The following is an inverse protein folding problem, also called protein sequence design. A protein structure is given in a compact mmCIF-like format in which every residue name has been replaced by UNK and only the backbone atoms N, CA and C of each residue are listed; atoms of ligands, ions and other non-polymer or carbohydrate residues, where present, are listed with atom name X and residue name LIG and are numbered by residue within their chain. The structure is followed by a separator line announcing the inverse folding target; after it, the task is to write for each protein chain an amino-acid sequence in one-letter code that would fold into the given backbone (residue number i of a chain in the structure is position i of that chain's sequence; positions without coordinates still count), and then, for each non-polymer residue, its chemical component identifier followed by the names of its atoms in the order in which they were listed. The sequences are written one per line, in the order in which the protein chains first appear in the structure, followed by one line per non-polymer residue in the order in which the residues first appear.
data_IF_235073752853
#
_entry.id   IF_235073752853
#
_cell.length_a   1.000
_cell.length_b   1.000
_cell.length_c   1.000
_cell.angle_alpha   90.00
_cell.angle_beta   90.00
_cell.angle_gamma   90.00
#
_symmetry.space_group_name_H-M   'P 1'
#
loop_
_entity.id
_entity.type
_entity.pdbx_description
1 polymer ?
#
# COMPACT_ATOMS: atom_id res chain seq x y z
N UNK A 1 -2.15 17.31 7.21
CA UNK A 1 -3.59 16.82 7.37
C UNK A 1 -4.27 16.11 8.59
N UNK A 2 -5.22 16.80 9.21
CA UNK A 2 -5.77 16.21 10.47
C UNK A 2 -5.80 14.55 10.60
N UNK A 3 -5.57 13.88 11.80
CA UNK A 3 -5.38 12.51 11.74
C UNK A 3 -6.73 11.67 11.53
N UNK A 4 -8.00 12.24 11.54
CA UNK A 4 -8.70 11.15 11.07
C UNK A 4 -9.41 11.41 9.80
N UNK A 5 -9.44 12.64 9.10
CA UNK A 5 -8.94 12.81 7.64
C UNK A 5 -8.21 11.51 6.83
N UNK A 6 -7.12 11.46 7.64
CA UNK A 6 -6.06 10.95 6.90
C UNK A 6 -6.09 9.43 6.98
N UNK A 7 -6.93 8.91 8.40
CA UNK A 7 -6.57 7.61 8.51
C UNK A 7 -7.85 7.20 7.66
N UNK A 8 -8.83 8.24 7.57
CA UNK A 8 -10.57 7.62 6.40
C UNK A 8 -9.94 7.47 5.15
N UNK A 9 -8.74 8.75 4.56
CA UNK A 9 -8.40 8.36 3.09
C UNK A 9 -7.22 7.46 3.29
N UNK A 10 -6.34 6.55 3.96
CA UNK A 10 -5.83 5.89 4.06
C UNK A 10 -5.95 4.46 3.93
N UNK A 11 -7.47 4.31 4.74
CA UNK A 11 -8.20 3.32 4.66
C UNK A 11 -8.64 2.51 3.03
N UNK A 12 -9.21 4.07 2.50
CA UNK A 12 -9.70 3.68 1.27
C UNK A 12 -8.91 3.52 0.19
N UNK A 13 -7.44 3.98 0.47
CA UNK A 13 -6.71 3.75 -0.77
C UNK A 13 -6.02 2.31 -0.41
N UNK A 14 -5.93 1.81 0.57
CA UNK A 14 -5.11 0.84 0.94
C UNK A 14 -6.02 -0.52 0.76
N UNK A 15 -7.28 -0.37 1.22
CA UNK A 15 -8.58 -1.08 0.72
C UNK A 15 -8.45 -1.38 -1.09
N UNK A 16 -8.22 -0.34 -1.83
CA UNK A 16 -7.83 -0.29 -2.82
C UNK A 16 -6.83 -1.41 -3.59
N UNK A 17 -5.76 -0.77 -2.79
CA UNK A 17 -3.96 -1.48 -2.93
C UNK A 17 -4.50 -2.81 -2.98
N UNK A 18 -4.89 -3.86 -1.69
CA UNK A 18 -5.06 -4.87 -1.65
C UNK A 18 -5.36 -5.76 -2.58
N UNK A 19 -7.21 -4.51 -2.88
CA UNK A 19 -8.17 -5.33 -3.55
C UNK A 19 -7.56 -6.16 -4.66
N UNK A 20 -6.79 -4.80 -5.43
CA UNK A 20 -6.40 -4.46 -6.96
C UNK A 20 -5.19 -5.75 -6.56
N UNK A 21 -4.25 -5.73 -6.14
CA UNK A 21 -3.02 -7.00 -5.69
C UNK A 21 -3.75 -8.23 -5.43
N UNK A 22 -4.63 -8.56 -4.57
CA UNK A 22 -5.00 -10.09 -4.79
C UNK A 22 -5.69 -10.01 -5.88
N UNK A 23 -6.06 -9.25 -7.06
CA UNK A 23 -6.90 -9.39 -8.33
C UNK A 23 -5.68 -10.08 -9.33
N UNK A 24 -4.32 -9.10 -9.29
CA UNK A 24 -3.08 -8.89 -10.05
C UNK A 24 -2.40 -10.36 -9.87
N UNK A 25 -2.27 -10.21 -8.82
CA UNK A 25 -1.44 -11.54 -8.46
C UNK A 25 -1.81 -11.77 -6.90
N UNK A 26 -2.75 -13.29 -6.62
CA UNK A 26 -3.02 -13.55 -5.73
C UNK A 26 -2.02 -14.08 -4.52
N UNK A 27 -1.18 -14.68 -5.17
CA UNK A 27 0.15 -16.04 -5.02
C UNK A 27 1.63 -14.52 -3.96
N UNK A 28 1.68 -13.77 -5.11
CA UNK A 28 2.38 -12.43 -4.51
C UNK A 28 1.72 -12.02 -3.62
N UNK A 29 0.77 -11.42 -3.43
CA UNK A 29 0.06 -10.66 -2.40
C UNK A 29 -0.09 -11.39 -1.06
N UNK A 30 -0.58 -12.32 -0.95
CA UNK A 30 -0.25 -12.91 0.05
C UNK A 30 1.38 -13.53 0.44
N UNK A 31 2.11 -13.57 -0.26
CA UNK A 31 3.73 -13.49 -0.07
C UNK A 31 4.29 -12.56 1.07
N UNK A 32 3.89 -11.08 0.17
CA UNK A 32 3.86 -9.56 0.50
C UNK A 32 3.35 -9.61 1.97
N UNK A 33 2.39 -10.10 2.31
CA UNK A 33 1.62 -10.03 3.82
C UNK A 33 2.53 -10.56 4.25
N UNK A 34 3.32 -11.67 4.34
CA UNK A 34 4.38 -12.70 4.96
C UNK A 34 5.49 -12.22 5.92
N UNK A 35 5.54 -12.15 6.16
CA UNK A 35 6.59 -10.62 7.03
C UNK A 35 8.10 -11.87 6.10
N UNK A 36 8.83 -10.93 6.37
CA UNK A 36 10.48 -11.67 6.22
C UNK A 36 10.81 -12.77 6.07
N UNK A 37 10.67 -13.28 4.93
CA UNK A 37 10.98 -14.91 4.30
C UNK A 37 13.03 -14.87 4.39
N UNK A 38 13.48 -13.88 5.60
CA UNK A 38 15.25 -14.32 5.19
C UNK A 38 15.57 -13.92 6.64
N UNK A 39 17.09 -14.51 6.43
CA UNK A 39 17.88 -14.76 7.60
C UNK A 39 17.21 -15.42 8.76
N UNK A 40 17.87 -15.22 9.88
CA UNK A 40 17.13 -16.33 10.97
C UNK A 40 15.58 -16.13 11.31
N UNK A 41 14.77 -17.49 10.69
CA UNK A 41 13.78 -17.98 10.94
C UNK A 41 13.20 -18.28 11.79
N UNK A 42 13.91 -18.75 12.88
CA UNK A 42 13.20 -19.27 14.37
C UNK A 42 12.54 -18.23 15.19
N UNK A 43 11.54 -18.99 16.15
CA UNK A 43 11.21 -18.04 17.10
C UNK A 43 11.77 -16.60 17.44
N UNK A 44 11.56 -15.43 17.86
CA UNK A 44 12.20 -14.49 17.91
C UNK A 44 12.82 -13.54 16.99
N UNK A 45 12.74 -14.04 15.59
CA UNK A 45 13.54 -13.33 14.67
C UNK A 45 12.54 -12.26 13.83
N UNK A 46 11.80 -11.86 14.18
CA UNK A 46 10.85 -11.15 13.35
C UNK A 46 10.88 -9.72 13.33
N UNK A 47 11.28 -8.88 13.20
CA UNK A 47 11.40 -7.27 13.00
C UNK A 47 10.11 -6.51 13.07
N UNK A 48 9.25 -7.24 12.10
CA UNK A 48 7.52 -6.90 12.05
C UNK A 48 7.02 -7.27 13.57
N UNK A 49 7.22 -8.36 14.33
CA UNK A 49 6.84 -8.64 15.35
C UNK A 49 6.98 -7.68 16.62
N UNK A 50 8.27 -7.18 16.25
CA UNK A 50 8.60 -6.07 17.34
C UNK A 50 8.01 -4.51 16.80
N UNK A 51 7.92 -4.70 15.65
CA UNK A 51 7.24 -3.49 15.40
C UNK A 51 5.72 -3.62 15.85
N UNK A 52 4.90 -4.76 15.86
CA UNK A 52 4.06 -4.62 16.67
C UNK A 52 3.63 -4.30 18.23
N UNK A 53 4.71 -5.07 18.77
CA UNK A 53 4.92 -4.75 20.48
C UNK A 53 5.13 -3.28 20.89
N UNK A 54 6.08 -2.81 19.62
CA UNK A 54 6.35 -1.20 20.08
C UNK A 54 4.96 0.13 19.62
N UNK A 55 4.30 -0.61 18.72
CA UNK A 55 3.00 -0.45 18.27
C UNK A 55 2.30 -0.12 19.38
N UNK A 56 2.21 -1.28 20.38
CA UNK A 56 1.10 -1.57 21.67
C UNK A 56 1.78 -0.57 22.96
N UNK A 57 2.73 -0.36 22.53
CA UNK A 57 3.50 0.16 23.60
C UNK A 57 2.95 1.59 23.51
N UNK A 58 3.18 1.95 22.04
CA UNK A 58 2.99 3.56 22.17
C UNK A 58 1.43 3.74 22.20
N UNK A 59 0.70 2.94 22.09
CA UNK A 59 -0.72 3.05 21.72
C UNK A 59 -1.71 3.41 23.27
N UNK A 60 -0.51 2.25 24.53
CA UNK A 60 -0.97 2.45 25.69
C UNK A 60 -0.51 3.59 26.42
N UNK A 61 0.93 3.94 25.81
CA UNK A 61 1.23 5.58 26.50
C UNK A 61 0.63 6.45 26.09
N UNK A 62 0.08 6.85 24.80
CA UNK A 62 -0.88 7.90 24.66
C UNK A 62 -2.15 7.63 25.07
N UNK A 63 -2.63 6.50 25.23
CA UNK A 63 -4.37 6.51 26.12
C UNK A 63 -4.41 6.38 27.43
N UNK A 64 -3.38 7.48 28.01
CA UNK A 64 -2.92 6.96 29.25
C UNK A 64 -3.77 8.79 29.94
N UNK A 65 -5.19 8.65 31.00
CA UNK A 65 -5.50 9.60 30.95
C UNK A 65 -4.67 11.28 32.10
N UNK A 66 -5.01 12.16 31.71
CA UNK A 66 -4.54 13.05 32.52
C UNK A 66 -2.88 13.83 31.68
N UNK A 67 -3.02 13.67 30.57
CA UNK A 67 -2.12 13.91 29.77
C UNK A 67 -0.61 13.17 30.04
N UNK A 68 0.43 13.50 29.25
CA UNK A 68 1.48 13.48 28.83
C UNK A 68 2.76 14.11 30.08
N UNK A 69 3.66 13.63 30.88
CA UNK A 69 4.73 14.70 31.53
C UNK A 69 5.27 14.68 30.58
N UNK A 70 6.37 15.73 30.35
CA UNK A 70 7.79 15.83 29.59
C UNK A 70 8.71 14.58 29.34
N UNK A 71 8.69 13.86 30.37
CA UNK A 71 9.47 12.65 30.67
C UNK A 71 8.47 11.55 29.67
N UNK A 72 7.42 11.65 29.71
CA UNK A 72 6.27 10.69 28.78
C UNK A 72 6.66 11.01 27.80
N UNK A 73 6.36 12.33 27.37
CA UNK A 73 6.54 12.53 25.81
C UNK A 73 7.92 12.36 25.29
N UNK A 74 8.91 12.66 25.54
CA UNK A 74 10.09 11.59 25.15
C UNK A 74 10.48 10.38 25.46
N UNK A 75 9.48 9.48 26.07
CA UNK A 75 9.09 7.98 25.90
C UNK A 75 8.15 7.97 24.33
N UNK A 76 7.31 8.37 24.32
CA UNK A 76 6.46 8.23 23.05
C UNK A 76 7.38 8.58 21.85
N UNK A 77 7.66 9.73 21.77
CA UNK A 77 8.77 10.26 20.73
C UNK A 77 9.81 9.24 20.52
N UNK A 78 10.42 8.55 20.87
CA UNK A 78 11.03 7.68 21.11
C UNK A 78 10.51 6.45 20.54
N UNK A 79 9.72 5.75 20.91
CA UNK A 79 8.32 4.72 20.26
C UNK A 79 7.93 5.44 18.72
N UNK A 80 7.60 6.25 18.94
CA UNK A 80 7.02 6.91 17.40
C UNK A 80 8.55 6.96 16.62
N UNK A 81 10.04 7.68 16.63
CA UNK A 81 11.14 7.01 16.04
C UNK A 81 10.72 5.81 15.46
N UNK A 82 11.06 4.91 16.39
CA UNK A 82 11.26 3.28 16.26
C UNK A 82 10.58 2.71 14.93
N UNK A 83 9.15 3.07 15.82
CA UNK A 83 7.92 2.71 15.00
C UNK A 83 8.37 3.09 13.21
N UNK A 84 8.83 4.60 13.16
CA UNK A 84 9.03 5.09 11.59
C UNK A 84 10.32 4.29 10.93
N UNK A 85 11.49 3.51 11.75
CA UNK A 85 12.52 3.08 11.35
C UNK A 85 12.14 1.35 11.20
N UNK A 86 11.12 1.23 11.35
CA UNK A 86 10.65 -0.54 11.05
C UNK A 86 10.28 -0.98 10.31
N UNK A 87 11.56 -1.72 9.38
CA UNK A 87 11.51 -1.89 8.33
C UNK A 87 10.89 -3.10 7.23
N UNK A 88 10.83 -4.02 8.21
CA UNK A 88 9.80 -5.20 7.69
C UNK A 88 8.89 -4.91 7.44
N UNK A 89 8.23 -3.70 8.33
CA UNK A 89 6.47 -3.71 7.95
C UNK A 89 6.34 -2.61 6.79
N UNK A 90 7.46 -2.37 5.76
CA UNK A 90 7.63 -1.78 5.19
C UNK A 90 7.95 -2.58 3.70
N UNK A 91 8.95 -3.60 4.02
CA UNK A 91 8.76 -4.58 2.77
C UNK A 91 8.03 -5.07 2.36
N UNK A 92 7.03 -5.56 3.18
CA UNK A 92 5.64 -6.44 3.18
C UNK A 92 4.77 -5.27 2.14
N UNK A 93 4.47 -4.13 2.02
CA UNK A 93 3.93 -3.05 1.47
C UNK A 93 4.56 -2.68 0.37
N UNK A 94 5.84 -2.25 -0.01
CA UNK A 94 6.54 -2.20 -1.09
C UNK A 94 5.99 -3.67 -2.52
N UNK A 95 6.20 -4.89 -1.24
CA UNK A 95 5.82 -5.80 -2.52
C UNK A 95 4.69 -5.67 -3.22
N UNK A 96 3.29 -5.51 -2.27
CA UNK A 96 2.15 -5.28 -2.44
C UNK A 96 1.91 -4.37 -3.30
N UNK A 97 2.46 -3.21 -3.56
CA UNK A 97 2.58 -1.97 -4.44
C UNK A 97 3.01 -2.78 -5.71
N UNK A 98 4.34 -3.38 -5.42
CA UNK A 98 5.12 -4.30 -6.82
C UNK A 98 4.46 -4.94 -7.84
N UNK A 99 3.36 -5.69 -7.21
CA UNK A 99 1.99 -6.50 -7.71
C UNK A 99 1.19 -6.01 -8.63
N UNK A 100 1.00 -4.76 -8.39
CA UNK A 100 0.68 -3.85 -9.89
C UNK A 100 1.16 -3.93 -10.93
N UNK A 101 2.63 -3.84 -11.00
CA UNK A 101 3.70 -4.29 -11.97
C UNK A 101 4.44 -5.26 -12.40
N UNK A 102 3.50 -6.82 -11.93
CA UNK A 102 4.09 -7.85 -12.07
C UNK A 102 5.38 -8.32 -11.55
N UNK A 103 5.70 -7.73 -10.85
CA UNK A 103 7.09 -7.70 -10.26
C UNK A 103 6.84 -9.11 -9.23
N UNK A 104 7.85 -10.38 -9.19
CA UNK A 104 7.86 -11.05 -8.48
C UNK A 104 8.26 -10.45 -6.83
N UNK A 105 7.44 -11.29 -5.69
CA UNK A 105 8.05 -11.16 -4.76
C UNK A 105 8.88 -11.09 -4.30
N UNK A 106 9.48 -10.10 -4.32
CA UNK A 106 11.69 -9.87 -3.45
C UNK A 106 11.24 -9.73 -2.17
N UNK A 107 12.67 -10.83 -1.75
CA UNK A 107 12.83 -10.88 -0.05
C UNK A 107 13.36 -9.57 0.44
N UNK A 108 14.26 -8.83 -0.35
CA UNK A 108 15.00 -7.57 -0.31
C UNK A 108 14.25 -6.49 -1.16
N UNK A 109 13.22 -6.22 -0.88
CA UNK A 109 12.43 -4.99 -1.98
C UNK A 109 13.20 -3.67 -1.96
N UNK A 110 13.76 -3.48 -0.59
CA UNK A 110 15.34 -2.13 -0.66
C UNK A 110 16.64 -2.47 -0.87
N UNK A 111 16.86 -3.54 -1.86
CA UNK A 111 18.59 -4.03 -1.31
C UNK A 111 19.04 -3.29 -2.21
N UNK A 112 18.96 -2.44 -3.70
CA UNK A 112 18.97 -1.30 -4.06
C UNK A 112 19.41 -0.25 -3.71
N UNK A 113 18.79 -0.15 -2.52
CA UNK A 113 19.22 1.29 -2.28
C UNK A 113 20.01 1.57 -0.89
N UNK A 114 20.66 -0.05 -0.61
CA UNK A 114 21.84 -0.31 0.49
C UNK A 114 23.15 0.22 0.05
N UNK A 115 23.96 0.60 0.39
CA UNK A 115 25.71 1.38 0.30
C UNK A 115 26.33 0.17 1.17
N UNK A 116 27.54 0.34 0.38
CA UNK A 116 28.25 -0.59 1.09
C UNK A 116 29.69 1.13 1.22
N UNK A 117 30.16 1.44 2.92
CA UNK A 117 30.89 1.91 3.32
C UNK A 117 32.30 1.89 2.82
N UNK A 118 32.95 2.83 1.83
CA UNK A 118 34.71 2.47 0.86
C UNK A 118 35.46 1.80 1.65
N UNK A 119 35.47 2.62 3.25
CA UNK A 119 36.66 2.29 4.13
C UNK A 119 36.58 1.09 4.90
N UNK A 120 35.30 1.10 5.20
CA UNK A 120 35.52 0.32 6.67
C UNK A 120 34.32 -1.15 5.97
N UNK A 121 33.88 -1.41 4.73
CA UNK A 121 33.04 -2.36 3.93
C UNK A 121 31.69 -2.40 4.97
N UNK A 122 31.35 -1.16 5.98
CA UNK A 122 29.95 -1.47 6.62
C UNK A 122 28.98 -1.08 5.80
N UNK A 123 28.03 -1.87 5.60
CA UNK A 123 26.47 -2.00 4.84
C UNK A 123 25.54 -0.93 5.89
N UNK A 124 25.41 -0.27 4.74
CA UNK A 124 24.10 1.08 5.28
C UNK A 124 23.16 0.98 4.75
N UNK A 125 22.04 0.59 5.45
CA UNK A 125 21.04 -0.03 5.24
C UNK A 125 20.23 1.51 5.04
N UNK A 126 19.11 1.59 4.15
CA UNK A 126 18.36 3.33 4.11
C UNK A 126 17.69 3.17 5.13
N UNK A 127 17.35 4.72 4.97
CA UNK A 127 16.64 5.30 6.56
C UNK A 127 15.46 4.86 6.21
N UNK A 128 14.63 5.16 7.27
CA UNK A 128 13.02 5.24 7.13
C UNK A 128 12.38 6.62 6.02
N UNK A 129 13.21 7.44 5.84
CA UNK A 129 12.98 8.78 5.05
C UNK A 129 12.69 8.04 3.52
N UNK A 130 13.97 7.70 3.01
CA UNK A 130 14.33 6.96 2.01
C UNK A 130 13.01 5.81 1.43
N UNK A 131 13.21 5.13 2.79
CA UNK A 131 11.83 3.49 2.34
C UNK A 131 10.75 4.46 2.02
N UNK A 132 10.02 5.42 2.75
CA UNK A 132 8.83 5.81 2.14
C UNK A 132 8.96 6.68 1.25
N UNK A 133 10.02 7.58 0.74
CA UNK A 133 10.10 8.19 -0.59
C UNK A 133 9.73 6.85 -1.77
N UNK A 134 10.43 5.86 -1.28
CA UNK A 134 10.39 4.75 -2.20
C UNK A 134 8.84 4.50 -2.70
N UNK A 135 8.05 4.14 -1.43
CA UNK A 135 6.64 3.07 -1.41
C UNK A 135 6.01 4.31 -1.39
N UNK A 136 6.21 5.63 -2.16
CA UNK A 136 5.55 7.00 -2.05
C UNK A 136 5.81 6.72 -3.88
N UNK A 137 6.75 6.54 -4.21
CA UNK A 137 7.35 6.69 -6.05
C UNK A 137 6.40 5.32 -6.26
N UNK A 138 6.79 4.08 -5.50
CA UNK A 138 6.36 3.05 -6.39
C UNK A 138 4.16 3.24 -6.28
N UNK A 139 3.98 3.40 -5.63
CA UNK A 139 2.23 4.19 -5.46
C UNK A 139 2.31 4.76 -6.36
N UNK A 140 2.90 5.88 -6.64
CA UNK A 140 2.73 7.04 -7.91
C UNK A 140 2.79 6.19 -9.54
N UNK A 141 3.88 5.15 -9.32
CA UNK A 141 4.64 4.93 -10.51
C UNK A 141 2.83 3.73 -10.74
N UNK A 142 2.24 3.07 -10.13
CA UNK A 142 1.41 2.39 -10.27
C UNK A 142 -0.30 3.12 -10.76
N UNK A 143 -0.10 4.84 -10.59
CA UNK A 143 -1.09 5.29 -10.87
C UNK A 143 -2.21 5.63 -8.92
N UNK A 144 -1.42 5.33 -7.98
CA UNK A 144 -2.60 5.19 -6.95
C UNK A 144 -1.74 6.69 -6.50
N UNK A 145 -2.00 7.91 -7.06
CA UNK A 145 -1.37 9.15 -6.55
C UNK A 145 -1.99 9.35 -5.31
N UNK A 146 -3.01 9.42 -4.76
CA UNK A 146 -3.34 10.03 -3.53
C UNK A 146 -2.80 8.99 -2.31
N UNK A 147 -2.68 7.73 -3.03
CA UNK A 147 -2.04 6.52 -1.37
C UNK A 147 -0.56 7.03 -1.84
N UNK A 148 0.23 7.83 -2.27
CA UNK A 148 1.63 7.96 -3.01
C UNK A 148 1.98 9.34 -1.81
N UNK A 149 0.78 10.41 -1.95
CA UNK A 149 0.81 11.41 -1.04
C UNK A 149 0.46 11.27 0.77
N UNK A 150 -0.25 10.30 1.22
CA UNK A 150 -0.84 10.29 2.03
C UNK A 150 0.88 8.79 2.67
N UNK A 151 2.00 8.05 1.96
CA UNK A 151 2.52 7.53 2.37
C UNK A 151 3.59 8.78 2.86
N UNK A 152 3.94 9.67 1.78
CA UNK A 152 4.44 10.81 2.36
C UNK A 152 4.03 11.63 3.50
N UNK A 153 3.16 11.85 3.53
CA UNK A 153 2.72 12.77 5.46
C UNK A 153 2.78 11.99 6.38
N UNK A 154 2.99 10.51 6.30
CA UNK A 154 2.99 9.15 7.52
C UNK A 154 3.83 9.39 8.46
N UNK A 155 4.99 10.35 8.46
CA UNK A 155 5.83 10.26 9.40
C UNK A 155 6.39 11.53 8.95
N UNK A 156 6.99 12.45 9.98
CA UNK A 156 7.29 13.78 10.26
C UNK A 156 8.79 13.34 10.07
N UNK A 157 9.81 13.89 9.07
CA UNK A 157 11.39 13.60 8.90
C UNK A 157 11.74 14.73 9.90
N UNK A 158 11.16 15.61 10.18
CA UNK A 158 12.09 16.22 11.73
C UNK A 158 12.10 16.22 12.78
N UNK A 159 10.34 15.66 13.21
CA UNK A 159 10.24 14.87 14.33
C UNK A 159 11.40 13.78 14.85
N UNK A 160 11.43 12.88 13.76
CA UNK A 160 12.68 11.78 13.54
C UNK A 160 13.44 12.07 14.05
N UNK A 161 14.55 12.83 12.94
CA UNK A 161 15.44 13.03 13.02
C UNK A 161 16.26 14.20 14.31
N UNK A 162 15.17 14.79 14.50
CA UNK A 162 15.46 15.60 16.19
C UNK A 162 15.54 14.62 17.21
N UNK A 163 14.52 13.26 17.06
CA UNK A 163 14.80 12.89 18.26
C UNK A 163 16.14 11.63 18.41
N UNK A 164 16.50 11.00 16.53
CA UNK A 164 17.29 10.17 16.49
C UNK A 164 18.81 10.25 16.84
N UNK A 165 18.85 11.93 16.67
CA UNK A 165 19.97 12.60 16.34
C UNK A 165 20.02 13.61 18.36
N UNK A 166 19.10 13.33 19.24
CA UNK A 166 18.99 13.95 20.35
C UNK A 166 19.48 15.81 19.52
N UNK A 167 19.03 16.17 18.61
CA UNK A 167 19.02 17.67 18.65
C UNK A 167 17.50 18.51 18.70
N UNK A 168 16.97 18.27 19.45
CA UNK A 168 15.56 18.41 20.18
C UNK A 168 15.60 19.18 21.68
N UNK A 169 14.32 19.87 22.01
CA UNK A 169 14.24 20.58 23.39
C UNK A 169 13.08 20.46 23.57
N UNK A 170 12.51 20.09 24.44
CA UNK A 170 11.04 19.65 25.23
C UNK A 170 10.63 21.08 26.14
N UNK A 171 9.47 21.90 25.47
CA UNK A 171 9.53 22.94 26.33
C UNK A 171 8.01 22.71 26.44
N UNK A 172 7.29 23.80 27.17
CA UNK A 172 6.08 23.89 28.05
C UNK A 172 5.31 24.20 26.76
N UNK A 173 6.08 24.77 25.56
CA UNK A 173 5.28 25.33 24.47
C UNK A 173 5.23 24.06 23.19
N UNK A 174 5.96 23.40 23.37
CA UNK A 174 5.86 21.82 21.81
C UNK A 174 7.46 21.37 22.59
N UNK A 175 7.78 20.77 21.22
CA UNK A 175 8.78 20.41 21.02
C UNK A 175 9.87 21.45 19.91
N UNK A 176 11.01 21.62 19.95
CA UNK A 176 12.09 22.96 19.68
C UNK A 176 13.06 21.88 18.38
N UNK A 177 12.83 21.80 17.40
CA UNK A 177 13.85 21.17 16.00
C UNK A 177 14.99 22.01 15.77
N UNK A 178 16.29 22.33 16.72
CA UNK A 178 17.31 23.20 16.39
C UNK A 178 17.83 22.87 14.85
N UNK A 179 17.69 21.86 14.15
CA UNK A 179 18.60 21.49 12.80
C UNK A 179 19.80 21.73 12.85
N UNK A 180 20.70 20.74 13.61
CA UNK A 180 21.81 20.28 13.73
C UNK A 180 22.96 20.74 12.63
N UNK A 181 22.55 20.85 11.69
CA UNK A 181 23.24 21.02 10.21
C UNK A 181 23.68 22.29 9.86
N UNK A 182 22.53 23.36 10.27
CA UNK A 182 21.95 24.44 9.71
C UNK A 182 20.85 24.43 9.21
N UNK A 183 20.04 25.32 9.14
CA UNK A 183 18.12 25.92 8.57
C UNK A 183 17.64 26.51 9.78
N UNK A 184 16.25 26.56 9.61
CA UNK A 184 15.53 27.51 10.19
C UNK A 184 15.12 26.72 11.48
N UNK A 185 15.37 27.17 12.40
CA UNK A 185 14.80 26.47 13.90
C UNK A 185 13.32 26.40 14.08
N UNK A 186 12.48 24.91 14.43
CA UNK A 186 11.36 24.85 14.19
C UNK A 186 10.32 25.16 15.67
N UNK A 187 9.68 25.59 15.82
CA UNK A 187 8.60 25.06 16.93
C UNK A 187 7.68 24.25 16.41
N UNK A 188 7.26 23.35 16.86
CA UNK A 188 6.48 22.65 16.76
C UNK A 188 5.19 22.19 18.11
N UNK A 189 4.16 22.66 17.88
CA UNK A 189 2.80 23.10 19.40
C UNK A 189 2.78 21.35 19.75
N UNK A 190 2.30 21.36 20.75
CA UNK A 190 2.14 20.01 20.99
C UNK A 190 0.91 19.31 20.40
N UNK A 191 0.05 20.23 19.87
CA UNK A 191 -1.05 19.66 19.16
C UNK A 191 -0.76 18.83 17.97
N UNK A 192 0.39 19.81 17.10
CA UNK A 192 1.03 18.91 15.67
C UNK A 192 1.63 17.67 16.25
N UNK A 193 2.62 18.09 16.99
CA UNK A 193 3.55 16.77 17.99
C UNK A 193 2.32 14.72 17.68
N UNK A 194 1.28 15.64 18.40
CA UNK A 194 0.74 14.52 18.89
C UNK A 194 -0.65 14.19 17.40
N UNK A 195 -0.20 14.67 16.28
CA UNK A 195 -1.28 14.63 14.94
C UNK A 195 -0.21 13.46 14.43
N UNK A 196 1.00 13.98 14.51
CA UNK A 196 1.99 13.02 14.19
C UNK A 196 2.11 11.54 14.74
N UNK A 197 2.30 11.89 15.75
CA UNK A 197 2.17 10.37 16.56
C UNK A 197 1.05 10.07 16.25
N UNK A 198 -0.07 10.16 16.15
CA UNK A 198 -1.50 9.59 15.65
C UNK A 198 -1.28 9.28 14.47
N UNK A 199 -0.96 9.92 13.56
CA UNK A 199 -0.84 9.39 12.33
C UNK A 199 0.01 8.09 11.57
N UNK A 200 1.06 8.04 12.49
CA UNK A 200 1.52 7.03 12.89
C UNK A 200 1.08 5.79 13.05
N UNK A 201 1.07 5.83 14.56
CA UNK A 201 0.42 4.82 15.25
C UNK A 201 -1.31 4.31 14.18
N UNK A 202 -2.29 5.19 13.64
CA UNK A 202 -2.82 4.86 12.95
C UNK A 202 -3.09 4.45 11.69
N UNK A 203 -1.90 4.81 10.77
CA UNK A 203 -1.21 3.81 10.12
C UNK A 203 -0.60 2.35 10.12
N UNK A 204 0.27 2.18 10.87
CA UNK A 204 0.52 0.83 11.38
C UNK A 204 -0.86 -0.01 11.68
N UNK A 205 -1.71 0.39 12.38
CA UNK A 205 -3.26 -0.30 12.98
C UNK A 205 -3.35 -0.60 11.44
N UNK A 206 -4.00 0.07 10.26
CA UNK A 206 -4.65 -0.34 9.21
C UNK A 206 -3.62 -1.17 8.90
N UNK A 207 -2.21 -1.31 8.57
CA UNK A 207 -1.44 -2.24 7.81
C UNK A 207 -1.15 -3.33 8.63
N UNK A 208 -1.38 -3.76 9.65
CA UNK A 208 -1.39 -4.73 10.45
C UNK A 208 -2.90 -5.36 9.94
N UNK A 209 -3.95 -4.83 10.24
CA UNK A 209 -5.01 -4.95 9.68
C UNK A 209 -5.49 -5.75 8.15
N UNK A 210 -4.79 -5.03 7.27
CA UNK A 210 -4.85 -5.37 6.21
C UNK A 210 -4.27 -6.60 5.60
N UNK A 211 -2.68 -6.98 6.82
CA UNK A 211 -2.35 -8.00 6.49
C UNK A 211 -2.98 -9.13 7.03
N UNK A 212 -3.45 -9.27 8.28
CA UNK A 212 -4.28 -9.69 8.92
C UNK A 212 -5.56 -10.23 8.05
N UNK A 213 -6.25 -9.82 7.27
CA UNK A 213 -7.36 -10.05 6.64
C UNK A 213 -6.98 -10.55 5.79
N UNK A 214 -5.72 -10.02 4.88
CA UNK A 214 -5.31 -10.84 3.99
C UNK A 214 -5.36 -12.33 3.98
N UNK A 215 -4.29 -12.62 5.60
CA UNK A 215 -3.75 -14.18 5.65
C UNK A 215 -5.00 -14.81 5.79
N UNK A 216 -5.99 -14.13 6.87
CA UNK A 216 -7.63 -14.72 7.42
C UNK A 216 -8.22 -15.12 5.74
N UNK A 217 -7.85 -14.52 5.21
CA UNK A 217 -8.70 -15.04 4.09
C UNK A 217 -8.61 -16.51 3.24
N UNK A 218 -7.72 -17.18 3.68
CA UNK A 218 -7.00 -18.42 3.58
C UNK A 218 -7.12 -19.07 4.38
N UNK A 219 -8.77 -19.18 5.41
CA UNK A 219 -8.72 -19.61 6.35
C UNK A 219 -10.47 -20.44 6.04
N UNK A 220 -10.73 -21.69 5.60
CA UNK A 220 -10.00 -22.22 5.47
C UNK A 220 -9.07 -22.19 4.24
N UNK A 221 -8.00 -23.38 4.50
CA UNK A 221 -7.41 -23.34 2.82
C UNK A 221 -7.49 -23.34 1.94
N UNK A 222 -7.03 -22.98 1.00
CA UNK A 222 -7.78 -23.21 -0.70
C UNK A 222 -6.63 -22.88 -1.68
N UNK A 223 -6.91 -23.81 -2.83
CA UNK A 223 -5.97 -23.98 -4.16
C UNK A 223 -5.78 -22.75 -4.94
N UNK A 224 -4.79 -21.95 -5.10
CA UNK A 224 -4.54 -20.69 -5.93
C UNK A 224 -4.22 -20.73 -7.29
N UNK A 225 -4.79 -21.01 -8.24
CA UNK A 225 -3.77 -21.21 -9.47
C UNK A 225 -2.98 -19.97 -9.93
N UNK A 226 -1.92 -20.17 -10.09
CA UNK A 226 -0.98 -18.67 -10.09
C UNK A 226 0.91 -18.83 -10.29
N UNK A 227 1.28 -17.88 -10.45
CA UNK A 227 2.64 -17.54 -10.23
C UNK A 227 3.47 -16.96 -8.63
N UNK A 228 3.72 -17.93 -8.54
CA UNK A 228 4.31 -17.38 -6.81
C UNK A 228 5.66 -17.00 -7.22
N UNK A 229 6.24 -15.49 -7.20
CA UNK A 229 7.78 -14.96 -7.57
C UNK A 229 7.80 -15.39 -9.13
N UNK A 230 9.22 -16.13 -9.60
CA UNK A 230 9.49 -16.21 -11.31
C UNK A 230 9.16 -17.16 -11.39
N UNK A 231 8.49 -17.97 -10.27
CA UNK A 231 8.20 -19.76 -10.92
C UNK A 231 6.94 -19.15 -12.10
N UNK A 232 6.72 -20.74 -12.72
CA UNK A 232 5.76 -20.77 -14.31
C UNK A 232 4.19 -21.18 -13.13
N UNK A 233 2.81 -20.73 -13.64
CA UNK A 233 1.85 -20.89 -12.92
C UNK A 233 1.63 -21.91 -12.69
N UNK A 234 1.36 -22.70 -11.36
CA UNK A 234 0.67 -23.77 -11.22
C UNK A 234 -0.65 -23.37 -10.04
N UNK A 235 -1.07 -25.01 -9.76
CA UNK A 235 -1.66 -24.75 -8.29
C UNK A 235 -0.86 -24.81 -7.23
N UNK A 236 -1.03 -23.81 -6.22
CA UNK A 236 -0.65 -23.43 -5.03
C UNK A 236 -2.01 -23.38 -3.57
N UNK A 237 -1.10 -24.64 -3.25
CA UNK A 237 -2.44 -24.73 -1.96
C UNK A 237 -1.83 -23.37 -0.52
N UNK A 238 -2.84 -22.67 -0.30
CA UNK A 238 -2.50 -21.97 0.79
C UNK A 238 -3.37 -21.78 1.70
N UNK A 239 -2.65 -21.62 3.19
CA UNK A 239 -3.36 -21.83 4.46
C UNK A 239 -3.21 -20.87 5.34
N UNK A 240 -4.02 -20.42 6.07
CA UNK A 240 -4.11 -19.70 7.55
C UNK A 240 -4.29 -20.72 8.42
N UNK A 241 -3.28 -21.37 9.42
CA UNK A 241 -3.69 -22.40 10.44
C UNK A 241 -4.41 -21.43 11.65
N UNK A 242 -5.02 -22.35 12.20
CA UNK A 242 -5.61 -21.36 13.88
C UNK A 242 -4.51 -20.34 14.38
N UNK A 243 -3.12 -20.94 14.61
CA UNK A 243 -2.23 -20.47 15.20
C UNK A 243 -1.77 -19.04 14.89
N UNK A 244 -2.55 -18.94 13.47
CA UNK A 244 -2.14 -17.05 12.82
C UNK A 244 -1.01 -17.50 11.91
N UNK A 245 -0.20 -18.78 11.78
CA UNK A 245 0.90 -19.30 10.35
C UNK A 245 0.50 -19.72 9.45
N UNK A 246 0.67 -18.67 8.52
CA UNK A 246 0.61 -19.41 7.17
C UNK A 246 1.75 -20.01 6.38
N UNK A 247 0.60 -20.90 5.30
CA UNK A 247 2.17 -21.86 4.49
C UNK A 247 1.26 -21.73 2.95
N UNK A 248 2.25 -21.72 2.53
CA UNK A 248 2.37 -21.55 0.65
C UNK A 248 2.73 -22.71 0.31
N UNK A 249 2.37 -23.94 -0.55
CA UNK A 249 3.15 -24.99 -0.78
C UNK A 249 1.97 -25.66 -2.30
N UNK A 250 3.54 -26.01 -3.25
CA UNK A 250 3.05 -26.82 -4.24
C UNK A 250 3.12 -28.40 -4.41
N UNK A 251 2.90 -29.35 -5.09
CA UNK A 251 3.07 -30.32 -5.26
C UNK A 251 3.01 -30.63 -6.83
N UNK A 252 2.72 -29.68 -7.63
CA UNK A 252 2.03 -29.38 -9.09
C UNK A 252 3.36 -30.14 -9.48
N UNK A 253 3.78 -31.19 -10.64
CA UNK A 253 5.05 -31.07 -11.38
C UNK A 253 5.39 -30.42 -12.66
N UNK A 254 4.49 -29.72 -13.12
CA UNK A 254 4.40 -28.59 -13.92
C UNK A 254 3.62 -27.48 -14.05
N UNK A 255 3.22 -26.67 -14.99
CA UNK A 255 2.59 -25.35 -15.16
C UNK A 255 1.63 -25.84 -15.43
N UNK A 256 0.34 -25.15 -14.65
CA UNK A 256 -0.89 -25.27 -14.72
C UNK A 256 -1.65 -23.91 -14.92
N UNK A 257 -2.71 -24.15 -16.15
CA UNK A 257 -3.30 -22.61 -16.00
C UNK A 257 -5.04 -22.94 -15.91
N UNK A 258 -5.19 -21.87 -15.67
CA UNK A 258 -7.12 -21.66 -15.38
C UNK A 258 -7.92 -20.88 -16.18
N UNK A 259 -9.14 -21.03 -16.78
CA UNK A 259 -9.48 -19.57 -17.04
C UNK A 259 -9.51 -18.40 -16.57
N UNK A 260 -9.72 -18.40 -15.66
CA UNK A 260 -9.49 -17.32 -14.36
C UNK A 260 -7.93 -16.89 -14.41
N UNK A 261 -6.89 -17.50 -14.17
CA UNK A 261 -6.04 -16.99 -14.85
C UNK A 261 -5.14 -16.79 -16.48
N UNK A 262 -5.76 -16.80 -16.77
CA UNK A 262 -5.77 -16.60 -18.45
C UNK A 262 -6.59 -15.49 -18.63
N UNK A 263 -7.42 -15.16 -17.87
CA UNK A 263 -7.93 -14.02 -17.98
C UNK A 263 -7.77 -12.30 -17.69
N UNK A 264 -6.76 -12.98 -16.11
CA UNK A 264 -6.25 -11.95 -15.59
C UNK A 264 -4.95 -11.69 -15.95
N UNK A 265 -4.32 -12.51 -16.51
CA UNK A 265 -3.11 -12.08 -17.72
C UNK A 265 -3.70 -11.25 -18.62
N UNK A 266 -4.97 -11.58 -19.14
CA UNK A 266 -5.09 -10.44 -20.26
C UNK A 266 -5.62 -9.11 -19.77
N UNK A 267 -6.23 -9.21 -18.70
CA UNK A 267 -6.14 -7.70 -18.01
C UNK A 267 -5.08 -7.46 -17.91
N UNK A 268 -4.20 -8.00 -16.72
CA UNK A 268 -2.81 -7.79 -16.55
C UNK A 268 -1.76 -7.01 -17.71
N UNK A 269 -2.18 -7.75 -18.96
CA UNK A 269 -0.68 -6.99 -19.94
C UNK A 269 -1.40 -5.71 -20.46
N UNK A 270 -2.73 -5.29 -20.45
CA UNK A 270 -3.35 -3.71 -20.81
C UNK A 270 -3.08 -2.93 -19.85
N UNK A 271 -3.42 -3.45 -18.75
CA UNK A 271 -3.03 -2.26 -17.70
C UNK A 271 -1.81 -1.56 -17.63
N UNK A 272 -0.44 -2.94 -17.98
CA UNK A 272 0.87 -1.72 -18.63
C UNK A 272 1.45 -1.47 -17.08
N UNK A 273 1.22 -2.03 -16.06
CA UNK A 273 1.90 -1.65 -14.55
C UNK A 273 1.02 -0.70 -13.84
N UNK A 274 -0.50 -0.11 -14.36
CA UNK A 274 -1.14 0.41 -13.79
C UNK A 274 -2.05 0.11 -13.03
N UNK A 275 -2.94 0.77 -12.63
CA UNK A 275 -4.22 -0.07 -11.78
C UNK A 275 -5.08 0.74 -12.44
N UNK A 276 -5.49 1.88 -13.40
CA UNK A 276 -6.71 2.11 -14.25
C UNK A 276 -6.06 2.63 -15.48
N UNK A 277 -6.67 2.60 -16.47
CA UNK A 277 -6.14 2.13 -17.62
C UNK A 277 -7.88 3.09 -18.54
N UNK A 278 -7.65 4.20 -19.30
CA UNK A 278 -8.46 4.79 -20.15
C UNK A 278 -8.57 4.11 -21.81
N UNK A 279 -9.30 3.22 -22.30
CA UNK A 279 -9.23 3.05 -24.17
C UNK A 279 -9.75 4.44 -24.75
N UNK A 280 -9.35 5.64 -25.57
CA UNK A 280 -9.54 6.37 -26.55
C UNK A 280 -9.50 6.14 -27.83
N UNK A 281 -10.05 7.10 -28.74
CA UNK A 281 -10.17 6.45 -29.88
C UNK A 281 -8.97 8.01 -30.50
N UNK A 282 -7.93 7.48 -30.86
CA UNK A 282 -7.27 8.77 -31.14
C UNK A 282 -7.63 9.81 -31.92
N UNK A 283 -7.66 11.07 -31.35
CA UNK A 283 -8.06 12.76 -31.85
C UNK A 283 -9.74 12.95 -30.98
N UNK A 284 -10.28 11.37 -30.66
CA UNK A 284 -11.36 12.38 -30.11
C UNK A 284 -11.02 12.58 -28.70
N UNK A 285 -11.16 13.70 -28.04
CA UNK A 285 -10.79 14.68 -26.65
C UNK A 285 -11.61 13.23 -25.60
N UNK A 286 -10.66 12.88 -25.06
CA UNK A 286 -11.79 12.42 -23.78
C UNK A 286 -11.84 13.22 -22.78
N UNK A 287 -12.99 13.15 -21.99
CA UNK A 287 -13.89 14.06 -20.94
C UNK A 287 -13.01 14.56 -19.75
N UNK A 288 -12.81 15.81 -19.89
CA UNK A 288 -11.02 16.22 -19.46
C UNK A 288 -11.71 16.21 -17.74
N UNK A 289 -12.97 16.22 -17.39
CA UNK A 289 -13.53 16.36 -16.21
C UNK A 289 -13.44 15.13 -15.45
N UNK A 290 -13.96 14.34 -16.39
CA UNK A 290 -13.90 13.00 -15.83
C UNK A 290 -12.64 12.30 -15.31
N UNK A 291 -11.77 12.76 -15.76
CA UNK A 291 -10.40 12.40 -15.47
C UNK A 291 -9.77 13.37 -14.47
N UNK A 292 -10.35 14.43 -14.09
CA UNK A 292 -9.64 15.05 -12.96
C UNK A 292 -10.32 14.75 -11.82
N UNK A 293 -11.74 14.21 -12.01
CA UNK A 293 -12.86 13.82 -10.53
C UNK A 293 -11.86 12.38 -10.60
N UNK A 294 -11.48 11.44 -11.23
CA UNK A 294 -10.91 10.22 -11.10
C UNK A 294 -9.53 10.42 -10.12
N UNK A 295 -8.59 11.77 -10.76
CA UNK A 295 -7.44 12.30 -10.27
C UNK A 295 -7.77 12.45 -8.69
N UNK A 296 -8.85 13.34 -8.41
CA UNK A 296 -9.41 13.79 -7.18
C UNK A 296 -9.85 12.49 -6.05
N UNK A 297 -10.43 11.46 -6.81
CA UNK A 297 -10.50 9.92 -6.12
C UNK A 297 -8.98 9.56 -5.72
N UNK A 298 -8.14 9.94 -6.04
CA UNK A 298 -6.81 9.44 -5.76
C UNK A 298 -5.57 8.91 -7.47
N UNK A 299 -6.36 8.85 -8.39
CA UNK A 299 -6.40 7.86 -9.55
C UNK A 299 -5.39 8.36 -10.71
N UNK A 300 -4.17 8.33 -10.78
CA UNK A 300 -3.61 8.99 -12.15
C UNK A 300 -4.11 7.52 -13.55
N UNK A 301 -5.09 8.01 -14.37
CA UNK A 301 -5.07 7.22 -15.00
C UNK A 301 -4.15 6.86 -16.23
N UNK A 302 -3.80 5.90 -16.61
CA UNK A 302 -2.69 5.22 -18.15
C UNK A 302 -3.62 5.88 -19.36
N UNK A 303 -3.70 6.65 -20.51
CA UNK A 303 -4.22 6.95 -21.51
C UNK A 303 -3.68 5.99 -22.69
N UNK A 304 -4.66 5.08 -23.00
CA UNK A 304 -4.43 4.30 -24.36
C UNK A 304 -5.11 4.94 -25.59
N UNK A 305 -4.41 5.38 -26.37
CA UNK A 305 -5.33 6.13 -27.46
C UNK A 305 -4.75 4.31 -28.24
N UNK A 306 -6.34 4.70 -29.09
CA UNK A 306 -6.62 3.23 -30.14
C UNK A 306 -6.63 4.58 -31.50
N UNK A 307 -5.97 3.74 -32.79
CA UNK A 307 -5.81 4.16 -33.61
C UNK A 307 -6.93 3.70 -34.75
N UNK A 308 -8.19 4.81 -34.70
CA UNK A 308 -9.33 4.83 -35.77
C UNK A 308 -10.71 3.72 -35.07
N UNK A 309 -11.61 4.12 -35.20
CA UNK A 309 -13.06 3.32 -34.63
C UNK A 309 -12.92 1.76 -35.04
N UNK A 310 -11.84 1.39 -36.24
CA UNK A 310 -12.38 0.05 -36.48
C UNK A 310 -11.39 -0.92 -35.73
N UNK A 311 -10.17 -0.23 -35.10
CA UNK A 311 -9.76 -0.75 -34.13
C UNK A 311 -10.31 -0.77 -32.80
N UNK A 312 -10.95 0.12 -32.91
CA UNK A 312 -11.70 0.44 -31.19
C UNK A 312 -12.77 -0.72 -31.49
N UNK A 313 -13.74 -1.11 -32.90
CA UNK A 313 -14.01 -1.99 -32.46
C UNK A 313 -13.73 -3.04 -32.04
N UNK A 314 -12.85 -3.40 -33.00
CA UNK A 314 -11.81 -4.96 -32.30
C UNK A 314 -11.60 -5.26 -31.11
N UNK A 315 -10.90 -4.22 -30.20
CA UNK A 315 -10.97 -4.35 -29.08
C UNK A 315 -11.77 -4.48 -28.36
N UNK A 316 -13.33 -4.09 -28.36
CA UNK A 316 -14.82 -4.14 -27.73
C UNK A 316 -15.16 -5.82 -28.20
N UNK A 317 -14.92 -6.37 -29.79
CA UNK A 317 -14.69 -7.76 -29.72
C UNK A 317 -13.86 -8.56 -29.00
N UNK A 318 -13.02 -8.10 -29.04
CA UNK A 318 -11.62 -9.03 -27.96
C UNK A 318 -12.02 -9.07 -26.69
N UNK A 319 -12.62 -7.86 -25.88
CA UNK A 319 -12.95 -7.99 -24.56
C UNK A 319 -14.23 -8.94 -24.76
N UNK A 320 -15.08 -8.58 -25.67
CA UNK A 320 -16.22 -9.78 -25.55
C UNK A 320 -15.69 -11.29 -25.77
N UNK A 321 -15.12 -11.67 -26.44
CA UNK A 321 -14.47 -13.04 -27.10
C UNK A 321 -13.95 -13.38 -25.92
N UNK A 322 -13.39 -13.07 -25.06
CA UNK A 322 -11.99 -13.20 -23.87
C UNK A 322 -12.52 -12.71 -22.29
N UNK A 323 -14.36 -12.60 -22.12
CA UNK A 323 -14.82 -12.25 -21.04
C UNK A 323 -14.27 -11.14 -20.14
N UNK A 324 -13.08 -10.01 -20.65
CA UNK A 324 -12.71 -9.37 -19.85
C UNK A 324 -13.05 -7.93 -19.59
N UNK A 325 -15.24 -8.14 -19.66
CA UNK A 325 -15.95 -7.18 -18.82
C UNK A 325 -15.79 -7.31 -17.48
N UNK A 326 -16.40 -6.53 -16.87
CA UNK A 326 -16.07 -6.57 -14.79
C UNK A 326 -17.76 -7.74 -14.84
N UNK A 327 -17.62 -8.45 -14.10
CA UNK A 327 -18.66 -9.74 -13.74
C UNK A 327 -19.15 -8.95 -12.93
N UNK A 328 -19.62 -8.05 -11.97
CA UNK A 328 -20.61 -7.63 -11.20
C UNK A 328 -21.34 -6.26 -12.28
N UNK A 329 -21.32 -6.37 -13.38
CA UNK A 329 -22.01 -5.34 -13.87
C UNK A 329 -22.13 -6.10 -15.37
N UNK A 330 -23.51 -6.15 -15.80
CA UNK A 330 -24.47 -7.26 -16.54
C UNK A 330 -25.23 -6.00 -18.01
N UNK A 331 -24.83 -4.65 -16.96
CA UNK A 331 -25.78 -3.45 -17.87
C UNK A 331 -25.32 -2.24 -18.73
N UNK A 332 -23.32 -1.95 -18.73
CA UNK A 332 -23.09 -1.35 -18.87
C UNK A 332 -21.85 -1.13 -19.92
N UNK A 333 -22.23 -1.74 -21.14
CA UNK A 333 -21.54 -1.95 -21.94
C UNK A 333 -21.43 -1.00 -23.35
N UNK A 334 -22.45 -0.17 -23.35
CA UNK A 334 -22.28 1.13 -24.09
C UNK A 334 -22.40 2.12 -23.31
N UNK A 335 -21.91 3.35 -23.98
CA UNK A 335 -21.81 4.30 -23.73
C UNK A 335 -20.86 5.44 -22.49
N UNK A 336 -20.08 6.22 -22.58
CA UNK A 336 -19.28 6.78 -21.45
C UNK A 336 -17.64 6.39 -22.04
N UNK A 337 -16.60 6.77 -21.08
CA UNK A 337 -15.61 6.45 -21.54
C UNK A 337 -15.08 4.90 -20.84
N UNK A 338 -14.05 4.28 -21.89
CA UNK A 338 -13.84 2.85 -21.78
C UNK A 338 -12.55 2.48 -20.71
N UNK A 339 -13.20 2.02 -19.91
CA UNK A 339 -12.05 2.31 -18.39
C UNK A 339 -11.67 0.60 -17.91
N UNK A 340 -10.36 0.39 -17.62
CA UNK A 340 -9.83 -1.09 -17.42
C UNK A 340 -9.06 -0.66 -15.92
N UNK A 341 -9.56 -1.96 -14.99
CA UNK A 341 -8.93 -2.26 -13.73
C UNK A 341 -8.67 -3.51 -13.76
N UNK A 342 -8.09 -3.99 -12.73
CA UNK A 342 -7.80 -5.52 -12.21
C UNK A 342 -8.61 -6.62 -12.04
N UNK A 343 -10.15 -5.74 -12.00
CA UNK A 343 -11.40 -5.99 -11.86
C UNK A 343 -11.92 -6.60 -13.51
N UNK A 344 -11.39 -5.72 -14.89
CA UNK A 344 -12.03 -5.92 -15.85
C UNK A 344 -12.37 -4.49 -16.52
N UNK A 345 -13.13 -4.64 -17.97
CA UNK A 345 -13.13 -3.52 -18.54
C UNK A 345 -15.02 -2.95 -17.68
N UNK A 346 -15.18 -1.54 -17.82
CA UNK A 346 -16.09 -0.97 -18.05
C UNK A 346 -16.48 0.23 -18.75
N UNK A 347 -17.38 0.23 -18.96
CA UNK A 347 -18.17 2.13 -19.15
C UNK A 347 -18.39 2.68 -18.24
N UNK A 348 -17.67 3.78 -18.04
CA UNK A 348 -17.74 4.68 -16.93
C UNK A 348 -18.66 6.32 -17.60
N UNK A 349 -19.53 6.98 -16.67
CA UNK A 349 -20.34 7.90 -17.94
C UNK A 349 -19.95 9.39 -16.42
N UNK A 350 -19.66 8.97 -15.46
CA UNK A 350 -19.55 9.43 -13.73
C UNK A 350 -18.47 9.29 -12.64
N UNK A 351 -17.78 10.01 -12.77
CA UNK A 351 -16.91 9.69 -10.82
C UNK A 351 -18.08 8.67 -10.08
N UNK A 352 -19.53 8.94 -10.22
CA UNK A 352 -20.30 8.03 -8.93
C UNK A 352 -20.07 6.73 -9.72
N UNK A 353 -20.23 6.08 -10.75
CA UNK A 353 -20.05 5.21 -11.50
C UNK A 353 -18.69 4.50 -11.24
N UNK A 354 -17.43 5.36 -11.05
CA UNK A 354 -16.11 5.21 -10.84
C UNK A 354 -16.14 4.60 -9.49
N UNK A 355 -16.77 5.38 -8.49
CA UNK A 355 -16.60 5.00 -7.23
C UNK A 355 -17.64 3.69 -6.78
N UNK A 356 -18.35 3.56 -7.05
CA UNK A 356 -19.24 2.37 -7.00
C UNK A 356 -18.87 1.26 -7.82
N UNK A 357 -17.52 0.85 -8.44
CA UNK A 357 -16.78 0.27 -9.38
C UNK A 357 -15.39 -0.68 -8.08
N UNK A 358 -14.83 0.87 -7.70
CA UNK A 358 -14.30 0.36 -6.59
C UNK A 358 -14.77 -0.41 -5.28
N UNK A 359 -13.65 -0.89 -4.91
CA UNK A 359 -13.85 -1.97 -3.48
C UNK A 359 -14.80 -1.13 -2.40
N UNK A 360 -15.55 -1.91 -2.02
CA UNK A 360 -16.01 -1.21 -0.92
C UNK A 360 -14.91 -1.06 0.59
N UNK A 361 -15.23 0.43 0.76
CA UNK A 361 -14.59 0.20 2.06
C UNK A 361 -15.43 0.60 3.15
N UNK A 362 -14.79 -0.55 4.28
CA UNK A 362 -15.63 -0.44 5.87
C UNK A 362 -15.73 1.01 5.90
N UNK A 363 -16.88 0.98 7.03
CA UNK A 363 -16.22 2.14 7.92
C UNK A 363 -15.69 2.06 9.23
N UNK A 364 -14.58 2.92 9.36
CA UNK A 364 -13.68 3.05 10.23
C UNK A 364 -14.85 3.33 11.83
N UNK A 365 -14.97 2.71 12.94
CA UNK A 365 -15.25 3.66 13.85
C UNK A 365 -13.68 4.29 14.25
N UNK A 366 -13.77 5.40 14.26
CA UNK A 366 -12.30 6.06 14.99
C UNK A 366 -13.19 6.26 16.28
N UNK A 367 -12.57 5.60 17.14
CA UNK A 367 -12.93 5.88 18.70
C UNK A 367 -11.90 7.22 19.22
N UNK A 368 -12.63 8.55 18.88
CA UNK A 368 -11.77 9.63 19.39
C UNK A 368 -11.76 9.04 20.79
N UNK A 369 -10.04 9.25 20.78
CA UNK A 369 -9.52 9.46 22.51
C UNK A 369 -10.04 10.86 23.04
N UNK A 370 -11.30 10.91 23.72
CA UNK A 370 -12.28 12.21 24.45
C UNK A 370 -10.87 13.07 24.69
N UNK A 371 -10.81 14.16 23.81
CA UNK A 371 -9.87 15.38 24.48
C UNK A 371 -10.39 15.99 25.36
N UNK A 372 -10.18 15.62 26.77
CA UNK A 372 -9.68 16.50 27.89
C UNK A 372 -8.83 16.26 28.46
#
# INVERSE_FOLDING_TARGET
MEPSTFIRELNAQLTYLFAFAQKINELDTVAAVCGEFRGAQDAGWSTMQTAHEVKAELTTATSRKGGLSLAEMRYVLCLYSHLAEAGGVYEGLLNTIQVAQLKPYNLWPFQDMVRVHKKSRAIIGPNANAMFRRLAEAADSIGMSKLACLLGETFRDDIRNGIAHADYILAHDGLRLRRRNGGVPILLPFEDVSDAIQRGDLFFELLQRFYGSVSMSFSPGRTVIGRFSDNFPMPWKVECREDGGLSISSSSPGSVTDSAYDRQQLINSRLDGRVVAAYIVTGNQAEPLLFKDIRDVGFEVLVVEVEGNERYIDLIRDIDKNALWDTQSSEQRSGGLLLLTPFGFRCIRTVSEFKDWLPKVAELEIVAGDGQ
#
